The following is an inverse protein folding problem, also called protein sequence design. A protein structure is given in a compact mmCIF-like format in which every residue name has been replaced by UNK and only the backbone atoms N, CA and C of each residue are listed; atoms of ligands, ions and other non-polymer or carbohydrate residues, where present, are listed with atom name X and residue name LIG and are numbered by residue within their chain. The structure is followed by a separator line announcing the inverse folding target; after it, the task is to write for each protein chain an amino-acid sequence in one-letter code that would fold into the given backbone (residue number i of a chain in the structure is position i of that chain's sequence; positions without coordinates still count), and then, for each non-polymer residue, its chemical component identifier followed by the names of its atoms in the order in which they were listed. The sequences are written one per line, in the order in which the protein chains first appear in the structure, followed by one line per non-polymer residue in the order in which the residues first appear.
data_IF_443399811836
#
_entry.id   IF_443399811836
#
_cell.length_a   1.000
_cell.length_b   1.000
_cell.length_c   1.000
_cell.angle_alpha   90.00
_cell.angle_beta   90.00
_cell.angle_gamma   90.00
#
_symmetry.space_group_name_H-M   'P 1'
#
loop_
_entity.id
_entity.type
_entity.pdbx_description
1 polymer ?
#
# COMPACT_ATOMS: atom_id res chain seq x y z
N UNK A 1 21.50 10.14 -17.71
CA UNK A 1 19.78 9.90 -17.66
C UNK A 1 18.85 9.39 -19.31
N UNK A 2 19.42 9.67 -20.38
CA UNK A 2 18.98 8.75 -21.60
C UNK A 2 19.23 7.23 -21.50
N UNK A 3 20.37 7.10 -21.10
CA UNK A 3 20.33 5.59 -21.15
C UNK A 3 19.64 4.82 -20.00
N UNK A 4 19.04 5.65 -18.88
CA UNK A 4 18.19 4.70 -18.03
C UNK A 4 16.82 4.10 -18.77
N UNK A 5 16.53 5.71 -19.46
CA UNK A 5 15.18 5.19 -20.38
C UNK A 5 14.83 4.26 -20.82
N UNK A 6 15.97 4.46 -21.92
CA UNK A 6 16.08 3.35 -23.28
C UNK A 6 16.69 1.91 -22.68
N UNK A 7 16.99 1.50 -21.35
CA UNK A 7 17.22 0.39 -20.95
C UNK A 7 16.10 0.06 -19.84
N UNK A 8 14.43 0.85 -20.17
CA UNK A 8 13.34 0.03 -19.13
C UNK A 8 12.37 -0.28 -20.27
N UNK A 9 12.28 -1.33 -19.66
CA UNK A 9 10.43 -2.46 -20.03
C UNK A 9 9.93 -1.20 -19.99
N UNK A 10 8.47 -1.58 -21.05
CA UNK A 10 6.80 -1.01 -20.27
C UNK A 10 6.64 -1.64 -19.01
N UNK A 11 6.34 -2.92 -18.49
CA UNK A 11 6.20 -3.32 -17.09
C UNK A 11 7.49 -2.49 -16.04
N UNK A 12 8.32 -2.08 -16.08
CA UNK A 12 9.60 -1.95 -14.98
C UNK A 12 9.02 -0.40 -14.89
N UNK A 13 8.20 0.28 -15.77
CA UNK A 13 7.82 1.80 -16.05
C UNK A 13 6.63 1.88 -15.86
N UNK A 14 5.87 0.53 -15.44
CA UNK A 14 4.46 1.04 -15.12
C UNK A 14 4.72 0.61 -13.27
N UNK A 15 5.40 -0.32 -12.77
CA UNK A 15 6.27 -0.58 -11.62
C UNK A 15 6.70 0.50 -11.23
N UNK A 16 7.60 1.91 -11.54
CA UNK A 16 8.46 2.81 -11.16
C UNK A 16 6.93 4.13 -10.96
N UNK A 17 5.87 3.81 -11.82
CA UNK A 17 4.90 4.82 -12.11
C UNK A 17 3.56 4.70 -10.60
N UNK A 18 3.96 3.22 -10.30
CA UNK A 18 2.50 2.77 -9.08
C UNK A 18 3.64 2.88 -7.85
N UNK A 19 4.78 2.85 -8.04
CA UNK A 19 5.79 2.78 -6.86
C UNK A 19 5.82 4.83 -6.37
N UNK A 20 5.64 5.40 -7.17
CA UNK A 20 5.52 6.77 -7.03
C UNK A 20 4.13 7.12 -6.80
N UNK A 21 2.93 6.67 -7.71
CA UNK A 21 2.01 7.21 -6.80
C UNK A 21 1.47 6.44 -5.52
N UNK A 22 1.93 5.40 -5.12
CA UNK A 22 2.15 4.53 -3.31
C UNK A 22 2.97 6.00 -2.56
N UNK A 23 4.05 6.61 -3.46
CA UNK A 23 4.45 7.84 -2.27
C UNK A 23 3.31 9.26 -2.16
N UNK A 24 3.16 9.61 -3.18
CA UNK A 24 2.12 10.45 -3.61
C UNK A 24 0.79 10.78 -2.59
N UNK A 25 0.50 9.04 -2.92
CA UNK A 25 -0.58 8.90 -2.13
C UNK A 25 -0.73 8.79 -0.08
N UNK A 26 0.59 7.93 0.02
CA UNK A 26 1.22 8.45 1.03
C UNK A 26 0.95 9.74 1.76
N UNK A 27 1.92 10.59 1.18
CA UNK A 27 1.91 12.51 1.14
C UNK A 27 0.73 12.63 1.43
N UNK A 28 -0.18 12.48 0.13
CA UNK A 28 -2.14 13.26 0.47
C UNK A 28 -2.60 12.68 1.74
N UNK A 29 -2.45 11.17 2.36
CA UNK A 29 -3.03 10.41 3.33
C UNK A 29 -2.34 11.22 4.61
N UNK A 30 -1.00 11.69 4.19
CA UNK A 30 -0.51 12.57 5.71
C UNK A 30 -0.81 13.94 5.67
N UNK A 31 -0.97 14.49 4.83
CA UNK A 31 -1.72 16.06 4.82
C UNK A 31 -3.03 16.18 5.02
N UNK A 32 -3.57 14.91 4.42
CA UNK A 32 -5.50 14.92 5.68
C UNK A 32 -5.27 14.52 7.01
N UNK A 33 -4.54 13.75 7.15
CA UNK A 33 -4.59 12.81 8.52
C UNK A 33 -3.93 14.09 9.62
N UNK A 34 -2.89 14.82 8.86
CA UNK A 34 -2.10 15.84 9.91
C UNK A 34 -2.17 17.39 10.04
N UNK A 35 -3.05 17.76 8.39
CA UNK A 35 -3.43 19.26 8.61
C UNK A 35 -4.98 19.17 8.88
N UNK A 36 -5.56 18.41 7.86
CA UNK A 36 -6.98 17.97 8.35
C UNK A 36 -7.82 17.52 9.34
N UNK A 37 -7.08 17.00 10.60
CA UNK A 37 -7.69 16.18 11.11
C UNK A 37 -8.95 15.88 11.53
N UNK A 38 -9.22 17.55 12.03
CA UNK A 38 -10.53 17.83 12.42
C UNK A 38 -11.97 17.01 11.05
N UNK A 39 -11.21 17.38 9.91
CA UNK A 39 -12.09 17.15 8.47
C UNK A 39 -12.30 15.76 8.75
N UNK A 40 -11.06 14.49 8.81
CA UNK A 40 -11.13 13.60 8.96
C UNK A 40 -12.11 12.58 9.64
N UNK A 41 -12.17 13.47 11.17
CA UNK A 41 -12.83 12.76 12.45
C UNK A 41 -13.85 13.62 12.65
N UNK A 42 -14.27 14.42 11.83
CA UNK A 42 -15.67 14.66 11.74
C UNK A 42 -16.81 13.58 10.59
N UNK A 43 -15.63 13.36 9.57
CA UNK A 43 -16.30 12.46 8.40
C UNK A 43 -16.54 10.80 9.16
N UNK A 44 -15.11 10.78 9.80
CA UNK A 44 -15.64 9.13 10.62
C UNK A 44 -16.78 8.89 12.01
N UNK A 45 -16.79 10.30 12.09
CA UNK A 45 -17.72 10.23 13.09
C UNK A 45 -19.23 10.82 12.79
N UNK A 46 -19.15 11.01 11.77
CA UNK A 46 -20.90 11.18 11.19
C UNK A 46 -20.81 9.76 10.34
N UNK A 47 -20.37 9.09 10.04
CA UNK A 47 -20.30 7.63 9.59
C UNK A 47 -20.90 6.99 10.86
N UNK A 48 -20.29 6.76 11.81
CA UNK A 48 -20.69 5.94 13.32
C UNK A 48 -21.86 6.50 13.54
N UNK A 49 -22.55 7.93 13.76
CA UNK A 49 -23.63 8.60 13.97
C UNK A 49 -24.58 8.30 13.50
N UNK A 50 -24.33 7.55 12.31
CA UNK A 50 -25.43 7.11 11.30
C UNK A 50 -25.84 5.75 11.71
N UNK A 51 -25.07 5.23 12.10
CA UNK A 51 -25.34 3.96 12.76
C UNK A 51 -25.48 3.60 13.93
N UNK A 52 -25.27 4.47 14.79
CA UNK A 52 -25.20 4.57 16.40
C UNK A 52 -26.46 3.29 17.39
N UNK A 53 -27.18 3.87 16.91
CA UNK A 53 -28.65 2.81 17.43
C UNK A 53 -28.72 1.89 16.67
N UNK A 54 -28.35 0.99 15.69
CA UNK A 54 -28.72 -0.13 15.06
C UNK A 54 -27.03 -0.93 14.91
N UNK A 55 -25.68 -0.86 14.88
CA UNK A 55 -25.02 -1.28 15.48
C UNK A 55 -24.02 -1.46 16.27
N UNK A 56 -24.24 0.16 16.67
CA UNK A 56 -23.76 -0.01 18.46
C UNK A 56 -24.13 0.30 19.21
N UNK A 57 -26.04 -0.03 19.18
CA UNK A 57 -26.96 -0.54 20.32
C UNK A 57 -26.55 0.97 21.41
N UNK A 58 -26.52 2.31 20.63
CA UNK A 58 -26.62 3.20 21.91
C UNK A 58 -24.82 3.31 22.63
N UNK A 59 -24.40 2.52 22.30
CA UNK A 59 -22.87 2.43 23.24
C UNK A 59 -21.62 3.31 22.29
N UNK A 60 -21.99 4.78 23.13
CA UNK A 60 -21.42 5.37 22.60
C UNK A 60 -19.29 5.02 23.04
N UNK A 61 -19.31 4.37 24.13
CA UNK A 61 -17.65 4.19 24.62
C UNK A 61 -17.29 3.18 23.91
N UNK A 62 -18.27 2.43 23.34
CA UNK A 62 -17.44 1.72 22.23
C UNK A 62 -17.31 2.30 20.28
N UNK A 63 -18.38 3.30 20.24
CA UNK A 63 -18.21 3.89 19.26
C UNK A 63 -17.03 4.95 19.35
N UNK A 64 -16.49 5.13 20.81
CA UNK A 64 -15.37 6.76 20.02
C UNK A 64 -13.83 5.40 19.98
N UNK A 65 -13.70 4.28 20.99
CA UNK A 65 -13.15 3.15 20.79
C UNK A 65 -12.94 2.59 19.17
N UNK A 66 -14.08 2.65 18.61
CA UNK A 66 -13.73 2.47 16.94
C UNK A 66 -13.14 3.19 16.05
N UNK A 67 -13.87 4.41 16.41
CA UNK A 67 -13.32 5.78 15.68
C UNK A 67 -11.62 5.83 16.21
N UNK A 68 -10.99 5.76 17.16
CA UNK A 68 -9.61 5.87 17.72
C UNK A 68 -8.93 4.77 16.78
N UNK A 69 -9.47 3.45 16.76
CA UNK A 69 -8.87 2.52 16.17
C UNK A 69 -8.81 2.78 14.57
N UNK A 70 -9.80 3.23 13.60
CA UNK A 70 -10.19 3.62 12.85
C UNK A 70 -9.01 4.89 12.35
N UNK A 71 -9.02 5.81 13.07
CA UNK A 71 -7.78 6.82 13.03
C UNK A 71 -6.08 6.24 12.83
N UNK A 72 -5.84 4.90 13.58
CA UNK A 72 -4.79 4.35 13.83
C UNK A 72 -4.72 3.46 12.48
N UNK A 73 -6.06 3.16 11.78
CA UNK A 73 -5.94 2.14 10.39
C UNK A 73 -5.25 3.26 9.37
N UNK A 74 -5.84 4.46 9.31
CA UNK A 74 -5.89 5.42 8.79
C UNK A 74 -3.93 5.90 8.35
N UNK A 75 -3.93 6.22 9.20
CA UNK A 75 -2.18 6.36 9.65
C UNK A 75 -1.39 5.02 8.87
N UNK A 76 -1.83 3.82 9.31
CA UNK A 76 -1.61 2.68 8.39
C UNK A 76 -1.28 2.49 7.41
N UNK A 77 -2.53 3.46 6.55
CA UNK A 77 -2.07 3.79 5.00
C UNK A 77 -1.41 4.21 4.70
N UNK A 78 -1.29 5.64 5.59
CA UNK A 78 -0.30 6.54 5.21
C UNK A 78 1.39 6.18 5.30
N UNK A 79 1.66 5.34 6.76
CA UNK A 79 3.03 4.70 6.88
C UNK A 79 3.05 3.60 5.47
N UNK A 80 2.49 2.51 5.83
CA UNK A 80 2.79 1.85 4.63
C UNK A 80 2.62 2.18 2.60
N UNK A 81 2.10 3.65 2.36
CA UNK A 81 2.43 4.31 1.23
C UNK A 81 3.85 4.44 1.14
N UNK A 82 4.12 5.32 1.87
CA UNK A 82 5.78 5.86 2.30
C UNK A 82 6.60 4.73 2.07
N UNK A 83 6.64 3.49 3.25
CA UNK A 83 7.53 2.86 3.51
C UNK A 83 7.54 1.72 1.83
N UNK A 84 6.26 1.24 1.54
CA UNK A 84 6.42 0.13 0.57
C UNK A 84 6.84 0.92 -0.75
N UNK A 85 5.76 1.97 -0.77
CA UNK A 85 6.22 3.06 -1.79
C UNK A 85 7.82 3.13 -2.52
N UNK A 86 8.76 4.15 -0.82
CA UNK A 86 9.98 4.21 -1.33
C UNK A 86 10.94 2.77 -1.28
N UNK A 87 10.66 1.59 -0.93
CA UNK A 87 11.32 0.55 -1.06
C UNK A 87 11.18 -0.07 -2.58
N UNK A 88 9.63 -0.32 -2.77
CA UNK A 88 9.32 -0.48 -3.91
C UNK A 88 10.51 -0.19 -5.38
N UNK A 89 10.44 1.84 -5.10
CA UNK A 89 10.92 2.25 -6.08
C UNK A 89 12.70 2.04 -6.10
N UNK A 90 13.68 1.75 -4.89
CA UNK A 90 14.58 1.93 -4.78
C UNK A 90 15.07 0.25 -5.08
N UNK A 91 13.67 -0.37 -4.95
CA UNK A 91 14.65 -1.90 -5.30
C UNK A 91 14.20 -2.08 -6.86
N UNK A 92 13.08 -1.46 -7.35
CA UNK A 92 13.37 -1.59 -8.89
C UNK A 92 14.38 -0.68 -9.95
N UNK A 93 14.54 0.33 -9.26
CA UNK A 93 16.30 0.87 -9.33
C UNK A 93 17.29 0.25 -9.30
N UNK A 94 17.43 -0.60 -8.38
CA UNK A 94 18.59 -1.39 -7.95
C UNK A 94 18.67 -2.82 -9.56
N UNK A 95 17.23 -2.74 -9.32
CA UNK A 95 17.05 -4.40 -10.29
C UNK A 95 17.81 -3.46 -11.94
N UNK A 96 17.09 -2.43 -11.72
CA UNK A 96 17.81 -1.60 -13.27
C UNK A 96 19.45 -2.01 -13.29
N UNK A 97 20.29 -1.14 -12.23
CA UNK A 97 21.31 -0.95 -12.19
C UNK A 97 22.23 -2.83 -12.83
N UNK A 98 21.78 -3.43 -11.89
CA UNK A 98 22.66 -4.82 -11.82
C UNK A 98 21.94 -6.40 -12.18
N UNK A 99 20.60 -6.10 -12.56
CA UNK A 99 19.77 -7.42 -13.06
C UNK A 99 19.83 -7.04 -14.50
N UNK A 100 20.07 -8.39 -15.21
CA UNK A 100 19.55 -8.31 -16.74
C UNK A 100 18.38 -8.66 -16.91
N UNK A 101 18.01 -8.16 -17.83
CA UNK A 101 16.51 -7.75 -18.57
C UNK A 101 15.52 -8.65 -18.49
N UNK A 102 14.49 -8.93 -18.52
CA UNK A 102 13.68 -10.43 -18.77
C UNK A 102 11.96 -10.06 -17.76
N UNK A 103 11.78 -11.34 -17.94
CA UNK A 103 9.78 -11.20 -17.56
C UNK A 103 10.34 -11.32 -15.79
N UNK A 104 11.07 -12.10 -15.49
CA UNK A 104 10.99 -12.11 -13.72
C UNK A 104 10.95 -10.26 -13.04
N UNK A 105 11.95 -9.87 -13.94
CA UNK A 105 12.63 -8.40 -13.60
C UNK A 105 11.11 -7.35 -13.50
N UNK A 106 10.46 -7.67 -14.63
CA UNK A 106 9.42 -7.31 -15.40
C UNK A 106 8.32 -7.33 -14.40
N UNK A 107 7.97 -8.60 -13.94
CA UNK A 107 7.08 -8.81 -13.09
C UNK A 107 7.51 -8.76 -11.32
N UNK A 108 8.47 -8.75 -11.36
CA UNK A 108 8.85 -8.01 -9.64
C UNK A 108 8.69 -6.58 -9.31
N UNK A 109 9.04 -5.94 -10.64
CA UNK A 109 8.22 -4.23 -10.90
C UNK A 109 6.81 -4.20 -10.82
N UNK A 110 6.34 -4.70 -11.35
CA UNK A 110 4.97 -4.56 -11.76
C UNK A 110 4.20 -5.07 -10.14
N UNK A 111 4.98 -6.18 -9.38
CA UNK A 111 4.16 -6.81 -8.12
C UNK A 111 5.09 -5.92 -6.75
N UNK A 112 5.99 -5.16 -6.97
CA UNK A 112 6.23 -4.25 -5.91
C UNK A 112 5.22 -2.77 -5.85
N UNK A 113 5.01 -2.43 -7.20
CA UNK A 113 4.41 -1.34 -7.51
C UNK A 113 2.82 -1.62 -6.91
N UNK A 114 2.38 -2.38 -7.93
CA UNK A 114 0.88 -2.82 -6.99
C UNK A 114 0.52 -3.34 -5.91
N UNK A 115 1.90 -4.02 -5.24
CA UNK A 115 1.46 -4.40 -3.94
C UNK A 115 1.65 -3.33 -3.03
N UNK A 116 2.37 -2.03 -3.17
CA UNK A 116 2.57 -0.99 -2.25
C UNK A 116 1.07 -0.01 -2.63
N UNK A 117 0.98 0.31 -3.50
CA UNK A 117 -0.39 1.04 -3.95
C UNK A 117 -1.35 0.36 -2.83
N UNK A 118 -1.71 -1.15 -3.80
CA UNK A 118 -3.22 -1.86 -3.21
C UNK A 118 -3.39 -1.99 -1.70
N UNK A 119 -2.28 -2.63 -0.94
CA UNK A 119 -1.82 -2.30 0.22
C UNK A 119 -2.24 -1.12 1.41
N UNK A 120 -1.45 -0.53 0.62
CA UNK A 120 -1.63 1.25 1.30
C UNK A 120 -2.94 1.68 1.03
N UNK A 121 -4.09 1.09 0.02
CA UNK A 121 -4.94 1.59 -0.26
C UNK A 121 -6.12 0.61 0.67
N UNK A 122 -6.19 -0.78 0.84
CA UNK A 122 -6.66 -1.53 1.75
C UNK A 122 -6.99 -0.90 3.28
N UNK A 123 -5.44 -0.38 3.43
CA UNK A 123 -5.97 0.01 5.18
C UNK A 123 -6.75 1.27 5.12
N UNK A 124 -6.02 2.79 4.07
CA UNK A 124 -7.31 3.11 4.09
C UNK A 124 -8.66 3.19 4.21
N UNK A 125 -9.43 1.88 2.91
CA UNK A 125 -10.75 1.78 3.33
C UNK A 125 -11.10 0.95 4.35
N UNK A 126 -10.36 0.36 4.94
CA UNK A 126 -10.59 -0.32 6.66
C UNK A 126 -10.56 0.72 6.89
N UNK A 127 -9.58 1.63 7.80
CA UNK A 127 -10.08 3.10 8.52
C UNK A 127 -11.23 3.52 8.04
N UNK A 128 -11.78 4.11 6.67
CA UNK A 128 -13.19 4.93 6.34
C UNK A 128 -14.44 3.92 6.95
N UNK A 129 -14.10 2.65 6.57
CA UNK A 129 -15.41 1.79 6.41
C UNK A 129 -15.28 1.38 7.99
N UNK A 130 -14.60 0.68 8.97
CA UNK A 130 -14.39 0.48 10.43
C UNK A 130 -15.81 1.25 11.41
N UNK A 131 -16.14 2.49 11.39
CA UNK A 131 -17.21 3.18 11.97
C UNK A 131 -18.97 3.07 11.53
N UNK A 132 -18.71 2.79 10.21
CA UNK A 132 -19.87 1.90 9.72
C UNK A 132 -20.18 1.01 10.16
N UNK A 133 -19.45 -0.12 10.09
CA UNK A 133 -19.56 -1.02 10.67
C UNK A 133 -19.32 -1.64 11.99
N UNK A 134 -19.06 -0.74 13.12
CA UNK A 134 -18.41 -0.54 14.48
C UNK A 134 -17.90 -1.73 14.78
N UNK A 135 -16.89 -2.30 13.57
CA UNK A 135 -15.34 -3.17 13.93
C UNK A 135 -14.73 -3.09 13.23
N UNK A 136 -13.12 -2.71 13.46
CA UNK A 136 -12.46 -2.93 12.49
C UNK A 136 -11.89 -4.76 11.83
N UNK A 137 -12.21 -5.61 12.81
CA UNK A 137 -12.30 -6.76 12.41
C UNK A 137 -13.38 -7.06 10.68
N UNK A 138 -14.78 -6.44 10.99
CA UNK A 138 -15.23 -6.57 9.70
C UNK A 138 -15.38 -5.45 8.34
N UNK A 139 -14.10 -4.19 9.04
CA UNK A 139 -13.98 -3.98 8.02
C UNK A 139 -13.04 -4.10 7.52
N UNK A 140 -11.79 -4.94 7.59
CA UNK A 140 -10.56 -6.01 7.42
C UNK A 140 -11.28 -7.03 5.99
N UNK A 141 -12.08 -7.82 7.00
CA UNK A 141 -12.99 -8.88 6.54
C UNK A 141 -13.58 -8.30 4.99
N UNK A 142 -14.41 -7.25 5.42
CA UNK A 142 -15.22 -6.86 4.30
C UNK A 142 -13.90 -6.42 2.59
N UNK A 143 -12.81 -6.61 3.18
CA UNK A 143 -11.69 -5.99 2.18
C UNK A 143 -10.59 -7.36 1.72
N UNK A 144 -10.58 -8.55 1.90
CA UNK A 144 -9.74 -9.62 1.98
C UNK A 144 -9.41 -9.41 0.74
N UNK A 145 -10.41 -9.21 -0.20
CA UNK A 145 -9.82 -9.52 -1.62
C UNK A 145 -9.07 -8.76 -2.60
N UNK A 146 -9.04 -7.38 -1.95
CA UNK A 146 -8.00 -6.47 -1.65
C UNK A 146 -6.74 -6.44 -1.16
N UNK A 147 -6.90 -7.13 0.67
CA UNK A 147 -5.65 -6.98 1.10
C UNK A 147 -4.82 -8.00 0.80
N UNK A 148 -5.44 -9.28 0.69
CA UNK A 148 -4.67 -10.42 0.09
C UNK A 148 -3.44 -10.08 -0.96
N UNK A 149 -4.08 -10.39 -2.03
CA UNK A 149 -3.68 -10.42 -3.71
C UNK A 149 -2.49 -9.08 -3.63
N UNK A 150 -2.81 -7.69 -2.68
CA UNK A 150 -1.67 -6.20 -2.43
C UNK A 150 -0.69 -6.68 -2.09
N UNK A 151 -0.69 -7.62 -0.79
CA UNK A 151 0.15 -8.19 0.56
C UNK A 151 0.53 -9.26 0.13
N UNK A 152 0.27 -10.32 -1.67
CA UNK A 152 0.64 -11.39 -1.76
C UNK A 152 1.78 -10.94 -2.87
N UNK A 153 0.84 -9.83 -3.76
CA UNK A 153 1.89 -9.04 -4.48
C UNK A 153 3.46 -7.95 -3.93
N UNK A 154 3.05 -7.84 -2.56
CA UNK A 154 4.54 -7.19 -2.52
C UNK A 154 5.62 -8.22 -2.00
N UNK A 155 4.77 -9.34 -1.25
CA UNK A 155 6.08 -10.14 -1.02
C UNK A 155 6.61 -10.90 -2.31
N UNK A 156 5.74 -11.61 -3.25
CA UNK A 156 6.24 -11.82 -4.24
C UNK A 156 7.19 -11.39 -5.07
N UNK A 157 6.73 -9.64 -5.28
CA UNK A 157 7.79 -8.86 -5.89
C UNK A 157 9.17 -8.65 -4.87
N UNK A 158 8.99 -8.98 -3.85
CA UNK A 158 10.84 -8.90 -3.02
C UNK A 158 11.18 -9.92 -3.24
N UNK A 159 10.36 -11.78 -3.06
CA UNK A 159 11.22 -12.50 -3.63
C UNK A 159 11.81 -12.31 -4.59
N UNK A 160 10.89 -12.45 -5.84
CA UNK A 160 11.74 -12.28 -7.07
C UNK A 160 12.86 -10.82 -6.97
N UNK A 161 12.66 -9.90 -6.89
CA UNK A 161 14.25 -9.04 -6.36
C UNK A 161 15.12 -9.89 -6.10
N UNK A 162 14.76 -10.56 -4.58
CA UNK A 162 16.17 -11.29 -3.90
C UNK A 162 16.68 -12.14 -4.83
N UNK A 163 15.83 -12.98 -5.60
CA UNK A 163 16.23 -13.95 -6.53
C UNK A 163 16.79 -13.64 -7.72
N UNK A 164 16.86 -12.42 -8.07
CA UNK A 164 17.38 -11.74 -9.44
C UNK A 164 18.83 -11.15 -8.48
N UNK A 165 19.12 -10.90 -7.25
CA UNK A 165 20.14 -10.00 -6.93
C UNK A 165 21.28 -11.43 -6.69
N UNK A 166 20.37 -12.62 -6.17
CA UNK A 166 20.90 -13.70 -5.86
C UNK A 166 21.80 -14.18 -6.92
N UNK A 167 20.77 -14.01 -8.20
CA UNK A 167 21.40 -14.55 -9.31
C UNK A 167 22.64 -13.76 -9.86
N UNK A 168 22.41 -12.36 -10.05
CA UNK A 168 23.49 -11.44 -10.04
C UNK A 168 24.55 -11.60 -9.47
N UNK A 169 24.83 -11.73 -8.46
CA UNK A 169 25.92 -11.69 -7.63
C UNK A 169 26.68 -13.31 -7.63
N UNK A 170 25.91 -14.39 -7.51
CA UNK A 170 26.28 -15.96 -7.62
C UNK A 170 26.25 -16.20 -9.04
N UNK A 171 25.54 -16.36 -10.24
CA UNK A 171 25.73 -17.12 -10.93
C UNK A 171 26.36 -16.12 -12.21
N UNK A 172 27.31 -16.80 -12.45
CA UNK A 172 28.08 -16.33 -13.44
C UNK A 172 27.48 -16.61 -14.94
N UNK A 173 27.36 -15.41 -16.10
CA UNK A 173 27.28 -15.40 -17.40
C UNK A 173 27.88 -16.40 -17.92
N UNK A 174 27.07 -16.95 -18.62
CA UNK A 174 28.33 -17.82 -19.05
C UNK A 174 28.02 -17.63 -20.49
N UNK A 175 29.73 -17.45 -20.58
CA UNK A 175 30.31 -16.97 -21.89
C UNK A 175 30.01 -17.32 -23.18
#
# INVERSE_FOLDING_TARGET
MKDLIGKTTLPVRIGILLAVMSIMFGFSVGIVFGGFDTILRNVLKAKAEAVLVTVYNNDIDKMRSILNMSGGLIKMAHIHANGLGISSLALIFMMILFCPDGKAKDSAAVCLGLGALGYSTFWLFAGLKAPGLGSTQLAHDSLHLLAIPAAAMSVAGLLLTFGLFVRAAFIKKKE
#
